data_IF_666053295502
#
_entry.id   IF_666053295502
#
_cell.length_a   1.000
_cell.length_b   1.000
_cell.length_c   1.000
_cell.angle_alpha   90.00
_cell.angle_beta   90.00
_cell.angle_gamma   90.00
#
_symmetry.space_group_name_H-M   'P 1'
#
loop_
_entity.id
_entity.type
_entity.pdbx_description
1 polymer ?
#
# COMPACT_ATOMS: atom_id res chain seq x y z
N UNK A 1 6.71 -6.98 22.52
CA UNK A 1 7.30 -7.44 21.28
C UNK A 1 6.06 -8.02 20.76
N UNK A 2 5.64 -7.41 19.51
CA UNK A 2 5.08 -8.22 18.74
C UNK A 2 5.34 -8.61 17.43
N UNK A 3 5.42 -9.96 17.43
CA UNK A 3 5.96 -10.73 16.99
C UNK A 3 4.67 -11.61 16.18
N UNK A 4 4.60 -11.21 14.84
CA UNK A 4 3.59 -11.88 14.19
C UNK A 4 4.06 -13.37 14.03
N UNK A 5 3.76 -14.28 14.36
CA UNK A 5 4.03 -15.74 13.94
C UNK A 5 3.69 -15.99 12.53
N UNK A 6 4.96 -16.11 11.66
CA UNK A 6 4.01 -16.81 10.35
C UNK A 6 3.08 -17.82 10.15
N UNK A 7 2.07 -18.12 10.33
CA UNK A 7 1.06 -18.99 10.49
C UNK A 7 -0.16 -18.56 9.70
N UNK A 8 0.55 -19.11 8.01
CA UNK A 8 -0.88 -19.09 7.45
C UNK A 8 -2.21 -17.67 7.21
N UNK A 9 -1.22 -16.69 7.34
CA UNK A 9 -2.70 -15.56 6.79
C UNK A 9 -2.92 -15.71 5.65
N UNK A 10 -4.27 -16.54 5.57
CA UNK A 10 -4.72 -16.25 4.50
C UNK A 10 -5.48 -14.34 4.33
N UNK A 11 -4.57 -13.29 4.31
CA UNK A 11 -4.63 -11.96 3.99
C UNK A 11 -6.11 -12.12 3.14
N UNK A 12 -7.09 -12.37 3.59
CA UNK A 12 -8.42 -11.60 2.38
C UNK A 12 -7.77 -10.42 1.90
N UNK A 13 -6.76 -10.28 1.37
CA UNK A 13 -6.44 -9.15 0.50
C UNK A 13 -6.86 -9.11 -1.00
N UNK A 14 -8.33 -8.61 -0.67
CA UNK A 14 -8.48 -8.37 -2.25
C UNK A 14 -8.05 -7.33 -3.19
N UNK A 15 -7.62 -8.64 -4.32
CA UNK A 15 -7.38 -7.61 -5.58
C UNK A 15 -8.60 -7.62 -6.56
N UNK A 16 -8.84 -6.23 -6.62
CA UNK A 16 -10.22 -5.58 -8.19
C UNK A 16 -9.72 -6.50 -9.09
N UNK A 17 -10.81 -7.67 -9.76
CA UNK A 17 -10.57 -8.63 -10.58
C UNK A 17 -12.06 -8.76 -10.32
N UNK A 18 -13.04 -8.43 -11.70
CA UNK A 18 -13.88 -9.16 -11.72
C UNK A 18 -14.22 -10.61 -11.99
N UNK A 19 -14.37 -11.33 -10.93
CA UNK A 19 -14.87 -12.78 -10.96
C UNK A 19 -15.95 -13.00 -9.56
N UNK A 20 -17.25 -12.77 -9.96
CA UNK A 20 -18.20 -13.02 -8.77
C UNK A 20 -17.60 -14.93 -8.09
N UNK A 21 -17.56 -15.19 -7.12
CA UNK A 21 -17.34 -15.79 -6.34
C UNK A 21 -18.75 -16.15 -5.40
N UNK A 22 -19.38 -17.25 -5.35
CA UNK A 22 -20.68 -17.60 -4.60
C UNK A 22 -19.73 -17.78 -3.25
N UNK A 23 -20.18 -16.97 -2.37
CA UNK A 23 -19.99 -17.19 -0.90
C UNK A 23 -20.65 -18.94 -0.03
N UNK A 24 -19.94 -19.63 0.44
CA UNK A 24 -20.63 -20.95 0.58
C UNK A 24 -20.96 -20.40 2.15
N UNK A 25 -22.06 -20.55 2.55
CA UNK A 25 -22.49 -20.38 3.92
C UNK A 25 -21.97 -20.69 4.78
N UNK A 26 -21.71 -20.39 6.10
CA UNK A 26 -21.50 -21.24 7.45
C UNK A 26 -22.17 -21.24 8.04
N UNK A 27 -22.43 -22.28 8.93
CA UNK A 27 -23.58 -22.46 9.75
C UNK A 27 -23.87 -21.59 11.18
N UNK A 28 -24.44 -21.32 11.11
CA UNK A 28 -24.73 -20.03 12.63
C UNK A 28 -25.26 -21.38 13.30
N UNK A 29 -24.06 -21.13 14.33
CA UNK A 29 -24.07 -21.87 15.84
C UNK A 29 -23.55 -21.47 16.73
N UNK A 30 -23.30 -20.15 17.65
CA UNK A 30 -22.90 -20.16 18.92
C UNK A 30 -23.35 -18.94 19.49
N UNK A 31 -23.91 -19.45 20.45
CA UNK A 31 -24.74 -18.96 22.06
C UNK A 31 -23.83 -18.21 22.06
N UNK A 32 -24.12 -16.81 22.31
CA UNK A 32 -23.63 -15.71 22.77
C UNK A 32 -23.51 -15.75 24.66
N UNK A 33 -22.97 -15.84 25.29
CA UNK A 33 -22.85 -15.88 27.05
C UNK A 33 -22.15 -14.69 27.02
N UNK A 34 -22.22 -14.31 27.75
CA UNK A 34 -21.88 -12.78 28.70
C UNK A 34 -20.36 -13.85 29.76
N UNK A 35 -19.38 -13.63 28.52
CA UNK A 35 -18.17 -13.28 29.72
C UNK A 35 -16.89 -12.57 28.71
N UNK A 36 -16.37 -11.62 28.67
CA UNK A 36 -15.21 -11.09 28.00
C UNK A 36 -14.75 -12.03 27.18
N UNK A 37 -14.40 -12.04 26.34
CA UNK A 37 -13.15 -12.43 25.49
C UNK A 37 -12.23 -11.88 25.28
N UNK A 38 -11.35 -11.47 26.12
CA UNK A 38 -10.27 -10.76 26.68
C UNK A 38 -9.09 -12.09 25.26
N UNK A 39 -9.43 -11.27 24.42
CA UNK A 39 -8.07 -11.71 23.56
C UNK A 39 -6.51 -11.31 24.17
N UNK A 40 -6.10 -11.68 24.98
CA UNK A 40 -4.95 -12.02 25.83
C UNK A 40 -4.75 -13.70 25.98
N UNK A 41 -5.12 -14.00 24.35
CA UNK A 41 -4.46 -15.17 24.36
C UNK A 41 -2.65 -14.53 23.65
N UNK A 42 -1.51 -14.29 25.20
CA UNK A 42 -0.22 -14.41 24.37
C UNK A 42 -0.32 -15.75 23.29
N UNK A 43 -0.52 -15.33 21.86
CA UNK A 43 0.08 -16.43 20.81
C UNK A 43 1.47 -17.06 21.31
N UNK A 44 1.87 -17.01 22.40
CA UNK A 44 3.24 -17.41 23.08
C UNK A 44 3.25 -18.26 24.26
N UNK A 45 2.56 -18.75 24.62
CA UNK A 45 1.90 -19.77 26.01
C UNK A 45 3.16 -20.50 25.97
N UNK A 46 3.52 -20.73 26.97
CA UNK A 46 4.71 -21.72 27.46
C UNK A 46 4.10 -23.12 27.01
N UNK A 47 3.24 -23.46 26.50
CA UNK A 47 2.21 -24.93 25.96
C UNK A 47 1.97 -24.74 24.57
N UNK A 48 2.80 -23.67 23.69
CA UNK A 48 2.31 -23.86 22.21
C UNK A 48 3.44 -24.89 21.46
N UNK A 49 2.91 -24.88 20.55
CA UNK A 49 3.57 -26.27 19.49
C UNK A 49 5.13 -25.39 19.10
N UNK A 50 4.97 -24.49 18.90
CA UNK A 50 6.58 -23.55 18.06
C UNK A 50 7.27 -23.40 19.21
N UNK A 51 7.11 -23.21 19.95
CA UNK A 51 7.99 -23.05 21.34
C UNK A 51 8.08 -23.78 22.14
N UNK A 52 7.76 -25.11 22.10
CA UNK A 52 7.32 -26.31 23.00
C UNK A 52 8.92 -26.74 23.24
N UNK A 53 9.41 -26.47 24.75
CA UNK A 53 10.25 -26.86 25.02
C UNK A 53 11.41 -25.55 25.12
N UNK A 54 11.19 -24.43 24.91
CA UNK A 54 11.66 -23.52 24.82
C UNK A 54 12.10 -22.54 26.10
N UNK A 55 13.20 -22.35 27.03
CA UNK A 55 12.91 -21.26 28.11
C UNK A 55 12.81 -19.70 27.66
N UNK A 56 13.21 -19.62 26.51
CA UNK A 56 12.94 -18.15 25.53
C UNK A 56 12.97 -18.10 24.15
N UNK A 57 12.20 -17.08 23.97
CA UNK A 57 11.87 -17.06 22.83
C UNK A 57 12.76 -15.67 21.98
N UNK A 58 13.26 -16.41 21.23
CA UNK A 58 14.64 -15.30 20.56
C UNK A 58 15.05 -15.44 18.74
N UNK A 59 15.36 -14.51 18.10
CA UNK A 59 14.95 -14.79 16.80
C UNK A 59 15.78 -16.34 16.11
N UNK A 60 16.80 -16.63 16.65
CA UNK A 60 17.35 -18.03 16.36
C UNK A 60 16.19 -18.95 16.56
N UNK A 61 15.53 -19.06 17.96
CA UNK A 61 14.32 -20.06 18.24
C UNK A 61 13.32 -20.03 17.24
N UNK A 62 13.36 -18.77 16.86
CA UNK A 62 11.36 -18.49 16.01
C UNK A 62 12.25 -19.35 14.41
N UNK A 63 13.50 -18.83 13.71
CA UNK A 63 13.93 -19.24 12.70
C UNK A 63 13.82 -20.69 12.96
N UNK A 64 14.63 -21.12 13.59
CA UNK A 64 14.50 -22.72 13.35
C UNK A 64 13.15 -23.56 13.68
N UNK A 65 12.23 -22.81 14.32
CA UNK A 65 10.59 -22.82 14.43
C UNK A 65 9.95 -22.65 13.09
N UNK A 66 10.01 -21.70 12.64
CA UNK A 66 9.87 -21.79 10.96
C UNK A 66 9.95 -22.66 9.97
N UNK A 67 11.74 -22.57 10.11
CA UNK A 67 12.05 -23.98 9.28
C UNK A 67 11.46 -25.36 9.24
N UNK A 68 11.19 -25.62 10.46
CA UNK A 68 10.70 -26.74 10.85
C UNK A 68 9.09 -26.95 10.39
N UNK A 69 8.43 -26.07 10.79
CA UNK A 69 6.88 -25.89 9.94
C UNK A 69 7.07 -25.89 8.40
N UNK A 70 7.67 -24.73 7.93
CA UNK A 70 7.96 -24.91 6.74
C UNK A 70 8.14 -25.99 5.51
N UNK A 71 8.93 -26.76 6.80
CA UNK A 71 9.49 -28.35 5.70
C UNK A 71 8.14 -29.13 6.45
N UNK A 72 7.68 -29.25 7.43
CA UNK A 72 6.41 -30.13 7.64
C UNK A 72 5.52 -29.86 6.91
N UNK A 73 4.50 -28.97 6.47
CA UNK A 73 3.61 -28.31 5.74
C UNK A 73 3.66 -28.84 4.62
N UNK A 74 4.83 -27.78 3.98
CA UNK A 74 5.30 -28.39 2.82
C UNK A 74 5.97 -29.74 1.93
N UNK A 75 6.44 -30.53 2.93
CA UNK A 75 6.31 -31.88 2.57
C UNK A 75 5.31 -32.74 2.55
N UNK A 76 3.99 -32.07 3.23
CA UNK A 76 2.58 -33.20 3.59
C UNK A 76 2.41 -32.78 2.75
N UNK A 77 1.85 -31.45 1.76
CA UNK A 77 1.59 -30.86 0.96
C UNK A 77 1.78 -31.18 -0.56
N UNK A 78 3.66 -31.93 -0.54
CA UNK A 78 4.24 -32.18 -1.90
C UNK A 78 4.28 -30.48 -2.20
N UNK A 79 4.45 -29.71 -1.79
CA UNK A 79 4.84 -28.80 -2.75
C UNK A 79 5.98 -28.05 -2.29
N UNK A 80 6.83 -27.41 -3.04
CA UNK A 80 7.75 -26.63 -3.24
C UNK A 80 7.83 -25.01 -3.27
N UNK A 81 7.94 -24.30 -2.74
CA UNK A 81 7.78 -22.45 -3.41
C UNK A 81 6.13 -22.13 -2.75
N UNK A 82 6.17 -23.01 -1.35
CA UNK A 82 4.44 -22.39 -0.81
C UNK A 82 4.67 -21.43 0.56
N UNK A 83 5.44 -21.38 0.83
CA UNK A 83 5.50 -20.85 2.04
C UNK A 83 6.07 -19.10 1.74
N UNK A 84 5.56 -18.37 2.69
CA UNK A 84 6.10 -16.36 2.54
C UNK A 84 6.84 -16.36 4.05
N UNK A 85 8.01 -16.77 3.92
CA UNK A 85 8.75 -16.51 5.66
C UNK A 85 9.35 -15.40 5.96
N UNK A 86 9.34 -14.91 7.07
CA UNK A 86 9.96 -13.92 7.96
C UNK A 86 8.87 -12.75 8.22
N UNK A 87 7.82 -13.09 8.18
CA UNK A 87 6.50 -11.89 8.43
C UNK A 87 6.79 -11.43 9.72
N UNK A 88 7.52 -10.29 9.92
CA UNK A 88 7.45 -10.00 11.23
C UNK A 88 7.55 -7.96 11.19
N UNK A 89 7.19 -8.06 12.61
CA UNK A 89 6.75 -6.02 12.72
C UNK A 89 8.04 -5.41 13.26
N UNK A 90 8.91 -5.95 13.33
CA UNK A 90 10.06 -5.27 14.45
C UNK A 90 11.63 -5.51 13.46
N UNK A 91 11.79 -5.34 12.01
CA UNK A 91 13.13 -5.04 11.50
C UNK A 91 13.99 -3.92 12.64
N UNK A 92 15.30 -4.00 12.80
CA UNK A 92 16.26 -5.10 12.09
C UNK A 92 16.04 -6.50 12.83
N UNK A 93 15.43 -6.56 13.89
CA UNK A 93 15.49 -7.68 14.67
C UNK A 93 14.37 -8.80 14.77
N UNK A 94 14.16 -10.07 14.34
CA UNK A 94 12.83 -10.35 13.90
C UNK A 94 12.87 -10.31 12.62
N UNK A 95 13.71 -10.12 11.98
CA UNK A 95 13.92 -9.76 10.27
C UNK A 95 14.10 -11.19 9.31
N UNK A 96 13.45 -10.57 8.01
CA UNK A 96 14.11 -11.59 7.12
C UNK A 96 15.36 -11.23 6.75
N UNK A 97 16.28 -10.05 6.70
CA UNK A 97 17.17 -10.17 7.11
C UNK A 97 18.16 -11.11 7.68
N UNK A 98 17.92 -11.14 9.20
CA UNK A 98 18.09 -12.60 9.83
C UNK A 98 17.92 -13.56 9.65
N UNK A 99 16.72 -14.04 9.32
CA UNK A 99 16.07 -15.11 8.90
C UNK A 99 16.69 -15.47 7.32
N UNK A 100 16.59 -15.31 6.14
CA UNK A 100 17.01 -15.58 4.46
C UNK A 100 18.50 -16.47 4.73
N UNK A 101 19.38 -15.98 5.96
CA UNK A 101 21.06 -16.78 5.33
C UNK A 101 20.40 -17.82 6.08
N UNK A 102 20.00 -18.23 7.16
CA UNK A 102 19.58 -19.43 8.41
C UNK A 102 18.85 -20.24 7.06
N UNK A 103 17.96 -19.93 6.15
CA UNK A 103 16.86 -20.96 5.21
C UNK A 103 17.62 -21.99 4.80
N UNK A 104 19.03 -22.49 4.32
CA UNK A 104 19.84 -23.04 4.11
C UNK A 104 19.09 -24.37 2.63
N UNK A 105 19.06 -25.44 3.06
CA UNK A 105 18.03 -26.39 1.98
C UNK A 105 16.46 -26.16 2.50
N UNK A 106 16.06 -25.63 3.80
CA UNK A 106 14.45 -25.33 3.41
C UNK A 106 13.90 -23.81 2.90
N UNK A 107 14.75 -23.15 1.96
CA UNK A 107 14.89 -22.09 1.20
C UNK A 107 13.94 -22.91 -0.01
N UNK A 108 13.92 -24.63 -0.69
CA UNK A 108 13.21 -24.73 -1.72
C UNK A 108 11.70 -24.56 -1.29
N UNK A 109 11.31 -24.53 0.45
CA UNK A 109 10.04 -24.11 0.57
C UNK A 109 9.37 -23.08 0.56
N UNK A 110 10.68 -21.84 0.85
CA UNK A 110 10.34 -20.30 1.07
C UNK A 110 9.42 -20.11 -1.00
N UNK A 111 8.67 -19.47 -0.83
CA UNK A 111 7.78 -19.02 -2.44
C UNK A 111 8.82 -17.28 -1.89
N UNK A 112 8.42 -16.49 -1.11
CA UNK A 112 8.66 -14.92 -0.60
C UNK A 112 9.10 -14.77 0.82
N UNK A 113 10.02 -13.43 0.82
CA UNK A 113 10.18 -12.97 2.08
C UNK A 113 8.81 -12.12 2.63
N UNK A 114 8.82 -11.25 3.38
CA UNK A 114 7.88 -10.33 3.63
C UNK A 114 8.25 -9.90 5.00
N UNK A 115 7.24 -8.55 5.24
CA UNK A 115 7.50 -8.28 6.59
C UNK A 115 6.15 -7.43 7.19
N UNK A 116 5.77 -6.68 8.08
CA UNK A 116 4.81 -5.82 8.26
C UNK A 116 5.27 -4.35 8.51
N UNK A 117 4.62 -3.44 7.62
CA UNK A 117 4.80 -1.98 7.50
C UNK A 117 4.28 -0.95 7.91
N UNK A 118 3.89 -0.34 9.29
CA UNK A 118 3.22 0.46 9.81
C UNK A 118 3.85 1.88 9.72
N UNK A 119 3.49 3.13 9.26
CA UNK A 119 4.25 4.48 9.44
C UNK A 119 4.14 4.99 10.76
N UNK A 120 2.97 4.82 11.42
CA UNK A 120 3.02 5.00 12.90
C UNK A 120 1.88 4.13 13.13
N UNK A 121 1.59 3.82 14.38
CA UNK A 121 0.85 3.63 15.72
C UNK A 121 -0.79 4.42 16.20
N UNK A 122 -1.80 3.48 16.77
CA UNK A 122 -2.63 4.33 16.79
C UNK A 122 -2.81 3.55 18.31
N UNK A 123 -2.12 2.71 18.76
CA UNK A 123 -2.11 1.94 19.95
C UNK A 123 -1.66 2.29 21.23
N UNK A 124 -2.51 2.44 21.85
CA UNK A 124 -2.55 3.10 24.03
C UNK A 124 -2.17 4.69 23.59
N UNK A 125 -1.44 5.14 24.29
CA UNK A 125 -1.43 6.59 24.25
C UNK A 125 -0.37 6.94 22.83
N UNK A 126 -0.19 6.03 21.71
CA UNK A 126 0.63 6.68 20.39
C UNK A 126 -0.68 7.59 19.94
N UNK A 127 0.09 8.99 19.39
CA UNK A 127 -0.20 9.92 18.59
C UNK A 127 0.41 9.49 16.86
N UNK A 128 -1.16 10.05 16.58
CA UNK A 128 -0.88 9.76 14.98
C UNK A 128 -0.74 11.08 14.67
N UNK A 129 0.53 11.09 13.08
CA UNK A 129 -0.13 12.65 12.75
C UNK A 129 -0.42 12.37 10.68
N UNK A 130 -1.28 13.17 10.63
CA UNK A 130 -2.04 12.89 9.00
C UNK A 130 -0.73 13.68 8.40
N UNK A 131 -0.09 14.92 8.87
CA UNK A 131 0.42 15.72 7.77
C UNK A 131 2.14 15.47 7.59
N UNK A 132 2.52 14.46 9.19
CA UNK A 132 3.68 13.78 9.20
C UNK A 132 3.09 12.22 8.04
N UNK A 133 2.29 11.55 8.15
CA UNK A 133 2.39 10.62 7.12
C UNK A 133 2.53 10.82 5.46
N UNK A 134 1.51 12.04 5.57
CA UNK A 134 1.35 12.42 4.03
C UNK A 134 2.92 12.89 3.75
N UNK A 135 4.04 13.30 4.38
CA UNK A 135 5.24 14.25 3.90
C UNK A 135 6.22 13.57 3.19
N UNK A 136 6.40 13.58 2.11
CA UNK A 136 7.61 12.83 0.96
C UNK A 136 8.29 11.78 1.53
N UNK A 137 9.17 13.09 1.98
CA UNK A 137 10.40 12.79 3.02
C UNK A 137 10.57 11.60 4.00
N UNK A 138 9.35 11.58 4.95
CA UNK A 138 8.70 10.57 5.91
C UNK A 138 8.79 9.43 5.54
N UNK A 139 8.16 9.12 4.37
CA UNK A 139 7.82 8.24 3.19
C UNK A 139 8.99 7.24 3.18
N UNK A 140 9.42 8.21 2.01
CA UNK A 140 10.98 7.87 1.21
C UNK A 140 11.99 7.01 2.97
N UNK A 141 11.79 7.97 3.86
CA UNK A 141 12.89 7.72 5.30
C UNK A 141 12.05 6.28 5.51
N UNK A 142 10.78 6.18 5.70
CA UNK A 142 10.35 4.58 6.38
C UNK A 142 10.16 3.62 5.28
N UNK A 143 10.34 3.54 4.45
CA UNK A 143 10.38 2.68 2.94
C UNK A 143 11.96 2.35 3.10
N UNK A 144 12.54 2.97 3.19
CA UNK A 144 14.22 2.99 3.34
C UNK A 144 14.84 1.98 4.42
N UNK A 145 14.15 2.11 5.41
CA UNK A 145 14.07 0.89 6.50
C UNK A 145 14.43 -0.53 6.23
N UNK A 146 13.24 -0.93 5.19
CA UNK A 146 13.58 -2.08 4.28
C UNK A 146 14.20 -2.35 3.36
N UNK A 147 15.56 -1.59 3.30
CA UNK A 147 16.49 -2.29 2.13
C UNK A 147 17.25 -3.65 2.45
N UNK A 148 17.49 -3.57 3.86
CA UNK A 148 18.15 -5.01 4.29
C UNK A 148 17.54 -6.02 3.76
N UNK A 149 15.78 -5.59 3.89
CA UNK A 149 15.31 -6.86 4.02
C UNK A 149 14.85 -7.71 2.95
N UNK A 150 15.16 -6.08 1.66
CA UNK A 150 14.83 -6.57 0.33
C UNK A 150 15.99 -7.31 -0.28
N UNK A 151 17.11 -6.66 0.00
CA UNK A 151 18.44 -7.18 -0.08
C UNK A 151 18.34 -8.66 0.16
N UNK A 152 17.77 -8.89 1.29
CA UNK A 152 18.28 -10.32 1.69
C UNK A 152 17.45 -11.14 0.94
N UNK A 153 16.62 -10.99 0.76
CA UNK A 153 15.01 -11.80 -0.08
C UNK A 153 15.44 -12.32 -1.49
N UNK A 154 16.34 -11.01 -2.18
CA UNK A 154 17.05 -10.80 -3.47
C UNK A 154 18.24 -11.31 -3.84
N UNK A 155 18.97 -11.80 -2.71
CA UNK A 155 20.30 -12.60 -2.81
C UNK A 155 20.15 -13.70 -2.69
N UNK A 156 18.61 -14.27 -2.40
CA UNK A 156 18.56 -15.38 -2.12
C UNK A 156 17.65 -15.90 -3.63
N UNK A 157 17.22 -14.88 -4.68
CA UNK A 157 16.20 -15.39 -5.88
C UNK A 157 15.13 -15.48 -5.69
N UNK A 158 14.76 -14.94 -4.53
CA UNK A 158 13.26 -14.43 -3.78
C UNK A 158 12.52 -13.24 -3.50
N UNK A 159 11.49 -13.34 -4.00
CA UNK A 159 10.49 -11.71 -3.83
C UNK A 159 10.40 -11.30 -2.33
N UNK A 160 10.37 -10.10 -1.91
CA UNK A 160 10.02 -9.62 -0.61
C UNK A 160 8.60 -8.76 -0.89
N UNK A 161 7.51 -8.76 -0.17
CA UNK A 161 6.30 -8.68 0.00
C UNK A 161 6.15 -7.66 1.42
N UNK A 162 5.10 -6.48 1.59
CA UNK A 162 5.04 -5.77 2.60
C UNK A 162 3.54 -6.49 2.58
N UNK A 163 3.47 -7.51 3.82
CA UNK A 163 3.02 -8.73 3.77
C UNK A 163 1.45 -8.21 4.42
N UNK A 164 1.75 -7.45 5.45
CA UNK A 164 0.80 -6.56 5.88
C UNK A 164 1.31 -5.38 6.19
N UNK A 165 0.22 -4.10 5.46
CA UNK A 165 0.91 -3.04 5.89
C UNK A 165 -0.32 -1.77 5.93
N UNK A 166 -0.58 -1.07 6.64
CA UNK A 166 -1.65 0.56 6.48
C UNK A 166 -1.12 1.63 7.27
N UNK A 167 -1.85 2.58 6.97
CA UNK A 167 -1.09 3.94 7.42
C UNK A 167 -0.44 3.98 8.81
N UNK A 168 -1.45 3.08 9.65
CA UNK A 168 -0.77 3.04 11.39
C UNK A 168 -1.37 1.87 12.11
N UNK A 169 -0.88 1.31 12.92
CA UNK A 169 -1.33 0.02 13.44
C UNK A 169 -2.63 0.20 14.34
N UNK A 170 -3.21 -0.93 15.09
CA UNK A 170 -4.67 -0.85 15.86
C UNK A 170 -5.71 -0.01 15.16
N UNK A 171 -6.44 -0.10 13.88
CA UNK A 171 -7.41 0.20 13.14
C UNK A 171 -6.71 1.54 12.34
N UNK A 172 -5.91 2.04 13.07
CA UNK A 172 -5.39 3.32 12.29
C UNK A 172 -6.09 4.64 12.48
N UNK A 173 -6.81 5.14 13.80
CA UNK A 173 -7.78 5.74 14.25
C UNK A 173 -7.13 7.38 14.21
N UNK A 174 -7.66 7.91 13.54
CA UNK A 174 -7.67 9.59 14.03
C UNK A 174 -6.95 10.22 12.40
N UNK A 175 -6.34 9.26 11.16
CA UNK A 175 -5.93 9.09 10.09
C UNK A 175 -5.90 8.75 9.10
N UNK A 176 -6.43 7.57 9.48
CA UNK A 176 -6.22 6.13 7.93
C UNK A 176 -7.56 6.78 7.22
N UNK A 177 -8.86 6.91 7.50
CA UNK A 177 -9.54 7.12 6.92
C UNK A 177 -10.33 8.64 6.31
N UNK A 178 -9.02 9.01 6.00
CA UNK A 178 -8.96 10.21 5.46
C UNK A 178 -8.31 10.68 4.23
N UNK A 179 -8.50 11.51 3.24
CA UNK A 179 -7.67 12.16 2.31
C UNK A 179 -6.51 12.10 2.05
N UNK A 180 -5.81 12.30 3.19
CA UNK A 180 -4.74 12.42 3.07
C UNK A 180 -4.13 11.35 3.13
N UNK A 181 -4.21 10.22 4.08
CA UNK A 181 -4.38 8.79 4.00
C UNK A 181 -4.30 8.38 2.30
N UNK A 182 -5.66 8.45 1.91
CA UNK A 182 -5.51 8.07 0.21
C UNK A 182 -4.35 8.73 -0.43
N UNK A 183 -4.03 9.54 -0.19
CA UNK A 183 -2.34 10.56 -0.74
C UNK A 183 -1.17 9.62 -0.16
N UNK A 184 -1.09 9.28 0.87
CA UNK A 184 -0.34 8.67 1.21
C UNK A 184 0.22 7.45 0.79
N UNK A 185 -1.11 6.68 0.26
CA UNK A 185 -0.56 5.36 0.01
C UNK A 185 0.14 5.35 -1.34
N UNK A 186 -0.59 6.39 -2.07
CA UNK A 186 -0.20 6.43 -3.69
C UNK A 186 1.55 6.42 -3.53
N UNK A 187 2.05 7.34 -3.39
CA UNK A 187 3.15 8.32 -2.61
C UNK A 187 4.68 6.93 -2.33
N UNK A 188 3.72 6.18 -0.89
CA UNK A 188 3.81 4.85 -0.66
C UNK A 188 4.11 3.73 -1.10
N UNK A 189 3.57 3.54 -2.01
CA UNK A 189 3.25 2.21 -3.42
C UNK A 189 4.70 2.33 -3.95
N UNK A 190 4.61 3.82 -4.39
CA UNK A 190 5.57 4.06 -5.51
C UNK A 190 7.33 3.60 -4.95
N UNK A 191 7.04 4.25 -3.95
CA UNK A 191 8.73 4.25 -3.07
C UNK A 191 8.60 2.97 -2.51
N UNK A 192 7.68 2.05 -2.33
CA UNK A 192 8.02 0.78 -2.24
C UNK A 192 8.25 -0.20 -3.23
N UNK A 193 7.46 0.29 -4.54
CA UNK A 193 7.98 -0.84 -5.53
C UNK A 193 9.61 -0.18 -6.02
N UNK A 194 10.27 1.12 -6.16
CA UNK A 194 11.71 1.61 -6.20
C UNK A 194 12.40 0.81 -5.18
N UNK A 195 11.65 1.14 -4.08
CA UNK A 195 12.62 -0.07 -3.12
C UNK A 195 13.30 -1.71 -3.49
N UNK A 196 12.38 -2.16 -4.23
CA UNK A 196 12.45 -3.44 -4.70
C UNK A 196 11.48 -4.18 -4.13
N UNK A 197 10.33 -3.73 -3.39
CA UNK A 197 9.21 -4.56 -3.22
C UNK A 197 8.38 -5.09 -3.46
N UNK A 198 7.97 -6.06 -4.09
CA UNK A 198 7.15 -6.87 -5.19
C UNK A 198 5.62 -6.98 -5.10
N UNK A 199 5.18 -6.81 -3.88
CA UNK A 199 3.59 -6.69 -3.50
C UNK A 199 3.70 -5.86 -2.07
N UNK A 200 2.58 -5.29 -2.26
CA UNK A 200 1.97 -4.60 -0.62
C UNK A 200 0.83 -5.70 -0.64
N UNK A 201 0.16 -5.36 0.76
CA UNK A 201 -1.27 -6.03 1.13
C UNK A 201 -1.43 -5.18 2.19
N UNK A 202 -2.61 -4.44 1.55
CA UNK A 202 -2.78 -3.43 2.61
C UNK A 202 -4.05 -4.08 3.49
N UNK A 203 -3.52 -3.95 4.91
CA UNK A 203 -4.43 -4.67 5.75
C UNK A 203 -6.00 -4.34 6.15
N UNK A 204 -7.31 -4.87 6.05
CA UNK A 204 -8.70 -4.45 5.94
C UNK A 204 -8.96 -5.84 7.32
N UNK A 205 -9.26 -4.63 8.06
CA UNK A 205 -9.49 -5.22 10.01
C UNK A 205 -10.75 -5.12 10.53
N UNK A 206 -11.35 -4.70 11.04
CA UNK A 206 -12.83 -4.87 11.53
C UNK A 206 -13.32 -3.63 10.90
N UNK A 207 -14.53 -4.07 10.59
CA UNK A 207 -15.64 -3.05 9.90
C UNK A 207 -16.43 -2.12 10.95
N UNK A 208 -15.91 -0.86 10.40
CA UNK A 208 -16.32 0.38 11.18
C UNK A 208 -15.32 0.35 12.72
N UNK A 209 -14.47 -0.22 13.22
CA UNK A 209 -13.13 -0.19 14.06
C UNK A 209 -11.69 -0.24 13.60
N UNK A 210 -11.40 -0.18 11.86
CA UNK A 210 -10.51 -0.28 11.44
C UNK A 210 -10.23 0.91 9.99
N UNK A 211 -10.42 2.10 10.77
CA UNK A 211 -10.58 3.48 9.53
C UNK A 211 -9.72 3.37 8.08
N UNK A 212 -8.44 2.28 8.73
CA UNK A 212 -7.94 2.35 7.26
C UNK A 212 -8.33 1.11 6.26
N UNK A 213 -9.39 0.69 6.86
CA UNK A 213 -10.15 -0.80 5.45
C UNK A 213 -10.32 0.60 4.02
N UNK A 214 -10.20 0.29 2.99
CA UNK A 214 -10.55 0.23 1.89
C UNK A 214 -12.32 0.90 1.93
N UNK A 215 -12.93 0.15 2.84
CA UNK A 215 -14.75 0.11 3.07
C UNK A 215 -15.37 0.13 4.30
N UNK A 216 -16.02 0.62 4.34
CA UNK A 216 -16.61 0.27 5.80
C UNK A 216 -18.20 -0.38 5.69
N UNK A 217 -19.58 -0.56 6.54
CA UNK A 217 -20.56 -1.10 6.56
C UNK A 217 -21.07 0.08 5.50
N UNK A 218 -21.21 1.69 5.35
CA UNK A 218 -21.68 2.59 4.65
C UNK A 218 -21.22 3.18 3.57
N UNK A 219 -19.65 3.00 3.39
CA UNK A 219 -18.94 3.78 2.11
C UNK A 219 -17.93 2.83 2.09
N UNK A 220 -17.70 3.46 1.07
CA UNK A 220 -15.91 3.40 0.75
C UNK A 220 -15.36 4.34 1.06
N UNK A 221 -13.78 3.85 1.75
CA UNK A 221 -13.36 4.96 2.31
C UNK A 221 -12.29 5.66 1.31
N UNK A 222 -11.43 6.51 1.53
CA UNK A 222 -10.98 7.76 0.85
C UNK A 222 -9.77 6.53 0.26
N UNK A 223 -8.82 5.63 1.30
CA UNK A 223 -8.11 5.05 1.13
C UNK A 223 -8.11 4.47 -0.69
N UNK A 224 -9.22 3.87 -0.91
CA UNK A 224 -9.69 2.99 -1.91
C UNK A 224 -9.56 3.63 -3.12
N UNK A 225 -9.67 5.17 -2.71
CA UNK A 225 -9.42 6.05 -4.39
C UNK A 225 -8.09 6.09 -4.34
N UNK A 226 -7.11 6.12 -2.88
CA UNK A 226 -5.92 5.93 -3.39
C UNK A 226 -5.03 4.40 -4.02
N UNK A 227 -5.60 3.62 -3.95
CA UNK A 227 -5.38 2.28 -4.16
C UNK A 227 -5.98 2.50 -5.77
N UNK A 228 -7.26 2.56 -5.98
CA UNK A 228 -7.97 2.99 -7.19
C UNK A 228 -6.79 3.74 -7.79
N UNK A 229 -6.43 4.82 -7.63
CA UNK A 229 -5.36 5.94 -8.42
C UNK A 229 -4.01 4.99 -8.79
N UNK A 230 -3.56 4.43 -7.94
CA UNK A 230 -2.53 3.52 -8.29
C UNK A 230 -2.13 3.04 -8.60
N UNK A 231 -3.20 1.63 -8.79
CA UNK A 231 -3.38 0.82 -9.90
C UNK A 231 -4.00 1.53 -11.49
N UNK A 232 -4.78 2.32 -11.12
CA UNK A 232 -4.75 3.01 -12.45
C UNK A 232 -4.08 3.58 -13.38
N UNK A 233 -2.81 3.93 -12.34
CA UNK A 233 -1.39 4.55 -12.93
C UNK A 233 -0.29 3.10 -13.56
N UNK A 234 -0.04 2.45 -12.83
CA UNK A 234 0.63 1.08 -13.15
C UNK A 234 0.08 0.39 -14.05
N UNK A 235 -1.37 0.41 -14.87
CA UNK A 235 -1.61 -0.38 -15.72
C UNK A 235 -0.85 -0.15 -16.50
N UNK A 236 -0.20 -1.52 -17.11
CA UNK A 236 0.38 -1.73 -18.55
C UNK A 236 1.71 -0.85 -18.43
N UNK A 237 1.99 -0.51 -16.88
CA UNK A 237 3.20 0.04 -16.98
C UNK A 237 4.16 -1.48 -16.70
N UNK A 238 5.46 -1.58 -17.45
CA UNK A 238 6.60 -2.31 -17.35
C UNK A 238 7.43 -2.15 -16.19
N UNK A 239 7.97 -0.57 -16.39
CA UNK A 239 9.36 0.44 -15.18
C UNK A 239 8.39 1.63 -14.73
N UNK A 240 8.99 1.65 -13.61
CA UNK A 240 8.64 2.96 -12.95
C UNK A 240 10.15 3.70 -12.28
N UNK A 241 9.92 4.92 -12.43
CA UNK A 241 11.36 5.71 -12.07
C UNK A 241 10.34 6.69 -11.71
N UNK A 242 11.57 7.52 -10.50
CA UNK A 242 11.45 8.89 -9.66
C UNK A 242 12.07 10.05 -10.61
N UNK A 243 10.95 10.86 -11.30
CA UNK A 243 11.85 11.86 -11.81
C UNK A 243 12.55 13.31 -11.02
N UNK A 244 13.14 13.70 -11.44
CA UNK A 244 13.34 15.45 -10.76
C UNK A 244 12.41 15.86 -10.45
N UNK A 245 12.06 16.71 -9.46
CA UNK A 245 11.43 18.19 -9.13
C UNK A 245 12.29 19.17 -7.94
N UNK A 246 11.54 20.37 -9.11
CA UNK A 246 12.27 20.96 -7.94
C UNK A 246 12.17 21.82 -6.63
N UNK A 247 10.48 21.18 -6.03
CA UNK A 247 10.22 20.82 -4.90
C UNK A 247 9.98 20.05 -4.19
N UNK A 248 10.93 19.64 -2.96
CA UNK A 248 10.96 18.55 -2.05
C UNK A 248 9.80 18.00 -1.50
N UNK A 249 8.12 19.00 -1.71
CA UNK A 249 7.13 18.65 -1.15
C UNK A 249 6.05 17.65 -2.28
N UNK A 250 6.84 17.88 -3.78
CA UNK A 250 6.69 17.30 -4.91
C UNK A 250 7.50 16.34 -5.12
N UNK A 251 6.66 14.93 -5.38
CA UNK A 251 7.09 13.96 -5.68
C UNK A 251 6.66 13.48 -6.96
N UNK A 252 7.61 13.30 -8.56
CA UNK A 252 7.24 13.22 -9.46
C UNK A 252 7.86 11.38 -9.96
N UNK A 253 6.23 10.71 -10.53
CA UNK A 253 6.93 9.34 -10.94
C UNK A 253 6.96 9.28 -12.42
N UNK A 254 7.59 8.71 -13.25
CA UNK A 254 7.50 8.09 -14.45
C UNK A 254 7.41 6.49 -14.58
N UNK A 255 6.32 6.61 -15.30
CA UNK A 255 5.39 5.01 -15.82
C UNK A 255 6.19 4.77 -17.27
N UNK A 256 6.59 3.65 -17.33
CA UNK A 256 7.07 3.07 -18.81
C UNK A 256 6.72 2.31 -18.88
N UNK A 257 6.69 1.81 -20.26
CA UNK A 257 6.11 0.61 -21.24
C UNK A 257 7.61 0.37 -22.05
N UNK A 258 8.15 -0.93 -21.85
CA UNK A 258 9.02 -1.28 -22.88
C UNK A 258 10.18 0.16 -22.95
N UNK A 259 10.51 0.77 -21.85
CA UNK A 259 11.30 1.83 -22.34
C UNK A 259 11.04 2.97 -22.56
N UNK A 260 9.32 3.34 -23.12
CA UNK A 260 8.66 4.26 -23.30
C UNK A 260 8.43 4.81 -22.12
N UNK A 261 8.21 6.60 -21.92
CA UNK A 261 7.07 6.96 -21.19
C UNK A 261 6.20 6.77 -21.13
N UNK A 262 4.99 6.55 -20.65
CA UNK A 262 3.53 6.74 -21.24
C UNK A 262 2.66 7.00 -20.58
N UNK A 263 3.08 7.09 -18.99
CA UNK A 263 2.46 7.81 -18.24
C UNK A 263 3.22 8.60 -17.30
N UNK A 264 2.91 9.53 -16.26
CA UNK A 264 3.22 10.83 -14.83
C UNK A 264 2.02 10.36 -14.30
N UNK A 265 2.65 10.09 -12.78
CA UNK A 265 2.22 10.54 -11.62
C UNK A 265 2.99 11.62 -11.05
N UNK A 266 2.25 12.54 -10.36
CA UNK A 266 2.64 13.83 -9.65
C UNK A 266 1.57 14.00 -8.13
N UNK A 267 2.60 13.68 -6.95
CA UNK A 267 1.81 13.29 -5.78
C UNK A 267 2.83 15.08 -4.96
N UNK A 268 1.55 15.93 -4.47
CA UNK A 268 1.96 17.16 -3.62
C UNK A 268 1.80 16.67 -2.40
N UNK A 269 2.61 16.63 -1.43
CA UNK A 269 2.77 15.72 -0.20
C UNK A 269 2.21 17.16 1.07
N UNK A 270 2.42 18.21 0.49
CA UNK A 270 2.53 19.40 1.66
C UNK A 270 0.87 19.37 2.30
N UNK A 271 0.51 19.19 3.12
CA UNK A 271 -0.07 19.13 4.20
C UNK A 271 -1.19 20.49 4.31
N UNK A 272 -2.09 20.06 3.65
CA UNK A 272 -3.99 21.01 4.10
C UNK A 272 -4.86 20.85 4.99
N UNK A 273 -4.59 21.50 6.00
CA UNK A 273 -5.84 20.61 7.03
C UNK A 273 -7.05 21.80 6.68
N UNK A 274 -8.07 21.61 7.49
CA UNK A 274 -9.61 22.99 7.25
C UNK A 274 -9.25 23.94 7.49
N UNK A 275 -8.48 24.39 8.20
CA UNK A 275 -8.24 25.75 8.46
C UNK A 275 -7.08 26.06 7.34
N UNK A 276 -6.60 25.56 6.94
CA UNK A 276 -5.49 26.10 5.78
C UNK A 276 -6.01 26.98 4.72
N UNK A 277 -5.40 28.01 4.54
CA UNK A 277 -5.39 28.87 3.72
C UNK A 277 -5.74 28.38 2.22
N UNK A 278 -7.01 28.89 1.43
CA UNK A 278 -6.70 29.10 0.00
C UNK A 278 -5.37 29.34 -1.12
N UNK A 279 -4.26 28.42 -1.21
CA UNK A 279 -3.26 28.20 -2.31
C UNK A 279 -3.38 28.40 -3.47
N UNK A 280 -3.10 28.86 -4.23
CA UNK A 280 -3.03 28.71 -5.89
C UNK A 280 -2.35 27.29 -6.03
N UNK A 281 -2.68 26.50 -6.77
CA UNK A 281 -2.03 25.26 -7.34
C UNK A 281 -0.80 25.91 -8.47
N UNK A 282 0.25 25.10 -7.94
CA UNK A 282 1.76 25.58 -7.82
C UNK A 282 2.14 24.93 -9.43
N UNK A 283 2.93 25.57 -10.33
CA UNK A 283 3.57 24.82 -11.27
C UNK A 283 4.55 24.17 -11.35
N UNK A 284 4.36 22.79 -11.97
CA UNK A 284 5.60 22.00 -12.30
C UNK A 284 5.73 21.66 -13.28
N UNK A 285 6.90 21.70 -13.51
CA UNK A 285 7.63 21.49 -15.05
C UNK A 285 7.88 20.16 -15.34
N UNK A 286 7.67 19.61 -16.48
CA UNK A 286 7.77 18.19 -16.89
C UNK A 286 8.94 18.42 -18.49
N UNK A 287 10.19 18.17 -18.01
CA UNK A 287 11.11 18.37 -19.21
C UNK A 287 11.04 17.43 -19.94
N UNK A 288 11.34 17.15 -21.52
CA UNK A 288 12.05 15.92 -22.20
C UNK A 288 10.51 14.67 -22.32
N UNK A 289 9.35 15.47 -22.69
CA UNK A 289 8.53 14.27 -22.90
C UNK A 289 8.87 13.76 -24.29
N UNK A 290 8.59 12.58 -24.43
CA UNK A 290 8.54 12.07 -25.75
C UNK A 290 8.71 13.16 -27.10
N UNK A 291 9.39 13.03 -28.07
CA UNK A 291 8.38 13.98 -28.75
C UNK A 291 7.51 13.82 -30.07
N UNK A 292 7.05 12.58 -29.74
CA UNK A 292 5.55 12.12 -30.43
C UNK A 292 4.13 11.95 -29.72
N UNK A 293 4.18 12.74 -28.78
CA UNK A 293 3.50 13.35 -27.61
C UNK A 293 2.52 14.30 -28.28
N UNK A 294 1.42 13.93 -28.32
CA UNK A 294 0.54 14.67 -29.50
C UNK A 294 -0.35 15.82 -28.58
N UNK A 295 -0.85 14.87 -27.10
CA UNK A 295 -1.60 15.28 -26.10
C UNK A 295 -1.35 14.80 -24.83
N UNK A 296 -1.45 15.47 -23.57
CA UNK A 296 -1.52 14.83 -22.93
C UNK A 296 -2.99 15.05 -21.59
N UNK A 297 -3.54 14.27 -21.20
CA UNK A 297 -4.51 13.64 -20.46
C UNK A 297 -4.56 13.52 -18.78
N UNK A 298 -5.31 14.55 -18.37
CA UNK A 298 -4.96 14.63 -17.00
C UNK A 298 -5.98 14.25 -15.70
N UNK A 299 -5.67 13.53 -14.97
CA UNK A 299 -6.94 13.32 -14.19
C UNK A 299 -6.31 12.99 -13.11
N UNK A 300 -7.14 13.90 -12.48
CA UNK A 300 -7.17 14.57 -10.58
C UNK A 300 -7.60 13.73 -9.62
N UNK A 301 -7.04 13.51 -8.63
CA UNK A 301 -7.51 12.67 -6.94
C UNK A 301 -7.25 13.73 -6.28
N UNK A 302 -8.54 14.91 -5.68
CA UNK A 302 -8.69 15.93 -4.86
C UNK A 302 -9.89 15.54 -3.95
N UNK A 303 -9.29 16.84 -3.09
CA UNK A 303 -10.31 17.31 -2.00
C UNK A 303 -10.33 18.30 -1.14
N UNK A 304 -11.53 18.75 -0.45
CA UNK A 304 -10.67 20.51 -0.21
C UNK A 304 -9.70 20.53 0.78
N UNK A 305 -9.39 19.38 1.60
CA UNK A 305 -8.42 19.05 2.62
C UNK A 305 -8.09 17.77 2.50
N UNK A 306 -6.89 17.59 3.16
CA UNK A 306 -5.97 15.89 3.54
C UNK A 306 -7.55 15.77 4.53
N UNK A 307 -7.72 16.19 5.38
CA UNK A 307 -8.74 15.69 6.54
C UNK A 307 -10.08 14.78 6.21
N UNK A 308 -9.98 15.38 4.77
CA UNK A 308 -12.36 15.11 4.13
C UNK A 308 -11.98 13.47 4.49
N UNK A 309 -12.93 13.04 4.65
CA UNK A 309 -13.48 11.38 5.08
C UNK A 309 -14.74 10.97 4.43
N UNK A 310 -15.59 12.31 3.78
CA UNK A 310 -16.90 11.93 2.95
C UNK A 310 -16.61 11.30 1.57
N UNK A 311 -17.00 10.38 1.16
CA UNK A 311 -17.12 10.07 -0.44
C UNK A 311 -18.65 9.62 -0.86
N UNK A 312 -18.68 8.92 -2.11
CA UNK A 312 -20.13 8.65 -2.59
C UNK A 312 -21.02 9.72 -3.37
N UNK A 313 -20.27 10.80 -3.55
CA UNK A 313 -20.80 11.87 -4.00
C UNK A 313 -20.19 12.76 -4.52
N UNK A 314 -20.25 13.71 -5.86
CA UNK A 314 -19.82 15.36 -5.41
C UNK A 314 -19.98 16.48 -4.93
N UNK A 315 -19.10 17.21 -4.49
CA UNK A 315 -19.47 18.01 -2.90
C UNK A 315 -18.17 18.78 -2.98
N UNK A 316 -18.03 19.77 -2.37
CA UNK A 316 -16.78 20.27 -1.92
C UNK A 316 -16.21 19.60 -0.93
N UNK A 317 -16.68 19.31 -0.17
CA UNK A 317 -16.48 18.81 1.35
C UNK A 317 -16.39 16.97 0.79
N UNK A 318 -15.94 16.41 -0.35
CA UNK A 318 -15.84 15.11 -0.55
C UNK A 318 -15.21 14.96 -1.42
N UNK A 319 -14.42 13.64 -1.27
CA UNK A 319 -13.13 13.25 -2.38
C UNK A 319 -13.78 12.84 -3.79
N UNK A 320 -12.89 13.71 -4.85
CA UNK A 320 -13.35 13.82 -5.88
C UNK A 320 -12.37 12.68 -7.18
N UNK A 321 -12.37 12.25 -7.64
CA UNK A 321 -11.72 11.53 -9.45
C UNK A 321 -12.09 11.85 -9.96
N UNK A 322 -11.17 12.64 -10.71
CA UNK A 322 -11.81 13.19 -12.29
C UNK A 322 -13.24 13.79 -12.17
N UNK A 323 -14.18 14.62 -11.51
CA UNK A 323 -15.29 14.80 -11.35
C UNK A 323 -16.07 13.89 -11.32
N UNK A 324 -15.48 12.53 -10.45
CA UNK A 324 -16.80 11.56 -10.53
C UNK A 324 -16.10 11.11 -9.00
N UNK A 325 -17.35 9.88 -8.33
CA UNK A 325 -16.78 9.02 -7.31
C UNK A 325 -17.40 7.82 -7.57
N UNK A 326 -17.03 6.77 -6.20
CA UNK A 326 -17.35 5.40 -6.41
C UNK A 326 -18.73 5.69 -5.51
N UNK A 327 -19.95 4.41 -6.26
CA UNK A 327 -21.03 4.52 -5.43
C UNK A 327 -20.37 3.83 -3.95
N UNK A 328 -20.91 4.01 -3.26
CA UNK A 328 -21.07 3.48 -1.46
C UNK A 328 -21.45 1.84 -1.46
N UNK A 329 -22.19 1.73 -2.08
CA UNK A 329 -22.68 0.01 -2.05
C UNK A 329 -22.24 -0.75 -2.85
N UNK A 330 -21.71 -0.49 -3.87
CA UNK A 330 -20.78 -1.57 -5.10
C UNK A 330 -19.44 -1.26 -5.44
N UNK A 331 -18.83 0.11 -5.06
CA UNK A 331 -17.33 0.26 -5.54
C UNK A 331 -17.73 1.01 -7.13
N UNK A 332 -18.39 0.96 -7.65
CA UNK A 332 -18.50 1.87 -9.44
C UNK A 332 -18.27 2.84 -9.54
N UNK A 333 -17.78 3.13 -10.33
CA UNK A 333 -18.21 4.64 -10.80
C UNK A 333 -19.66 5.02 -11.40
N UNK A 334 -19.80 6.08 -10.61
CA UNK A 334 -21.75 6.78 -10.97
C UNK A 334 -21.57 7.49 -12.16
N UNK A 335 -20.03 7.57 -12.61
CA UNK A 335 -19.87 8.09 -14.47
C UNK A 335 -18.61 7.59 -14.77
N UNK A 336 -18.25 7.74 -15.82
CA UNK A 336 -16.56 7.63 -15.74
C UNK A 336 -15.47 9.53 -15.58
N UNK A 337 -14.34 8.87 -15.43
CA UNK A 337 -13.71 9.88 -14.78
C UNK A 337 -13.11 10.81 -15.93
N UNK A 338 -13.50 12.34 -15.96
CA UNK A 338 -13.14 13.24 -16.85
C UNK A 338 -11.69 13.34 -16.51
N UNK A 339 -11.30 13.50 -17.80
CA UNK A 339 -9.78 13.94 -18.21
C UNK A 339 -10.10 15.46 -18.64
N UNK A 340 -8.87 16.33 -18.12
CA UNK A 340 -9.00 17.22 -18.83
C UNK A 340 -7.54 17.19 -19.94
N UNK A 341 -7.94 17.54 -21.09
CA UNK A 341 -6.67 17.21 -22.28
C UNK A 341 -5.95 18.67 -22.20
N UNK A 342 -4.65 18.61 -22.59
CA UNK A 342 -3.56 19.99 -22.49
C UNK A 342 -3.43 19.48 -23.85
N UNK A 343 -2.72 20.76 -24.57
CA UNK A 343 -1.53 20.27 -25.73
C UNK A 343 0.02 19.98 -25.37
N UNK A 344 0.75 19.51 -26.12
CA UNK A 344 2.17 19.70 -25.78
C UNK A 344 2.78 21.02 -26.15
N UNK A 345 3.15 21.79 -25.29
CA UNK A 345 4.08 22.74 -25.89
C UNK A 345 5.19 22.33 -26.76
N UNK A 346 5.89 23.37 -27.30
CA UNK A 346 7.00 23.67 -27.94
C UNK A 346 8.69 22.88 -26.48
N UNK A 347 7.59 24.00 -25.47
CA UNK A 347 8.78 23.67 -23.98
C UNK A 347 8.78 23.00 -23.23
N UNK A 348 8.93 22.78 -21.68
CA UNK A 348 8.68 22.33 -20.79
C UNK A 348 6.60 21.98 -20.66
N UNK A 349 6.23 21.11 -19.99
CA UNK A 349 5.30 21.21 -20.22
C UNK A 349 4.68 21.26 -18.64
N UNK A 350 3.98 22.56 -18.18
CA UNK A 350 3.62 23.22 -17.04
C UNK A 350 2.39 22.71 -16.31
N UNK A 351 2.34 22.06 -15.09
CA UNK A 351 1.38 20.98 -14.90
C UNK A 351 1.02 21.83 -13.23
N UNK A 352 -0.24 22.15 -13.01
CA UNK A 352 -0.92 23.10 -12.09
C UNK A 352 -0.98 21.81 -11.19
N UNK A 353 -0.21 21.96 -9.73
CA UNK A 353 -1.03 21.12 -8.51
C UNK A 353 -0.75 21.70 -7.16
N UNK A 354 -2.44 21.53 -6.68
CA UNK A 354 -1.93 22.30 -5.21
C UNK A 354 -1.67 21.58 -3.77
N UNK A 355 -1.42 21.74 -2.98
CA UNK A 355 -1.04 21.20 -1.91
C UNK A 355 -2.09 19.85 -1.47
N UNK A 356 -2.08 18.84 -0.98
CA UNK A 356 -2.44 17.98 -0.65
C UNK A 356 -3.27 17.30 -2.01
N UNK A 357 -2.79 16.90 -3.10
CA UNK A 357 -3.21 16.44 -4.27
C UNK A 357 -2.49 15.28 -5.09
N UNK A 358 -3.12 14.53 -5.98
CA UNK A 358 -2.12 13.84 -6.93
C UNK A 358 -3.39 13.71 -8.22
N UNK A 359 -2.32 13.74 -8.96
CA UNK A 359 -2.32 13.94 -10.20
C UNK A 359 -1.85 12.51 -11.37
N UNK A 360 -2.81 11.84 -12.46
CA UNK A 360 -2.18 11.11 -13.44
C UNK A 360 -1.83 11.74 -14.55
N UNK A 361 -0.77 11.61 -15.56
CA UNK A 361 -1.04 12.17 -17.24
C UNK A 361 -0.71 11.53 -17.61
N UNK A 362 -1.78 10.88 -18.57
CA UNK A 362 -1.40 9.84 -19.82
C UNK A 362 -0.87 10.29 -21.02
N UNK A 363 -0.12 9.97 -21.73
CA UNK A 363 0.54 10.76 -22.97
C UNK A 363 -0.12 9.98 -23.63
N UNK A 364 -0.82 11.19 -24.75
CA UNK A 364 -1.02 10.57 -25.70
C UNK A 364 -0.45 10.50 -27.19
N UNK A 365 0.49 9.48 -27.32
CA UNK A 365 1.31 9.39 -28.55
C UNK A 365 0.85 9.07 -29.98
N UNK A 366 1.65 9.46 -30.54
CA UNK A 366 1.26 9.12 -32.52
C UNK A 366 1.73 7.64 -32.40
N UNK A 367 2.76 7.34 -31.86
CA UNK A 367 2.73 5.81 -31.78
C UNK A 367 2.56 5.36 -30.67
N UNK A 368 1.82 4.25 -30.79
CA UNK A 368 1.30 3.21 -29.75
C UNK A 368 2.45 2.89 -29.08
N UNK A 369 2.15 2.74 -27.87
CA UNK A 369 3.36 1.99 -26.61
C UNK A 369 3.24 0.53 -27.24
N UNK A 370 4.50 0.42 -26.75
CA UNK A 370 4.72 -1.10 -27.35
C UNK A 370 4.31 -1.88 -26.73
N UNK A 371 4.17 -3.16 -27.60
CA UNK A 371 3.81 -4.50 -27.05
C UNK A 371 5.29 -5.57 -26.64
N UNK A 372 5.29 -5.16 -25.01
CA UNK A 372 6.09 -6.15 -24.34
C UNK A 372 5.57 -6.84 -22.96
#
# INVERSE_FOLDING_TARGET
MYSSSSFLFLSFSYLLLPKKYTLINQPTNYKQTNNRFDLIGEVWAPGSPERKGLKNWTPDADARSQKAWQREISTRVAKKALVQAGVFLSPPRWSASELAPQEGPDLQYVKSFGGHAYPQSACGNSKTSLAGLMNHTQIVSFVGRFEAEVRAAKKLGKPYHFSETNSATCGGHGISGTFGAALWLIDYVFQALLLGVNRLYFHQGTINHSPYSFWNASQVSPTYYGAYFVSLALRGATELSRLPSSRPEVAVYGLWKCGRLVRLVIYHSEFRGPNSPARSPEPVEIHGLPPDVLRVRLLRLAAKHAFVSATGRLGPDHVSFGNTFFDNRDCSFRGPPLYQTLPVPSGPLLLHIAPSQAIIIELVSKIPAPFC
#
